data_IF_476909219227
#
_entry.id   IF_476909219227
#
_cell.length_a   1.000
_cell.length_b   1.000
_cell.length_c   1.000
_cell.angle_alpha   90.00
_cell.angle_beta   90.00
_cell.angle_gamma   90.00
#
_symmetry.space_group_name_H-M   'P 1'
#
loop_
_entity.id
_entity.type
_entity.pdbx_description
1 polymer ?
#
# COMPACT_ATOMS: atom_id res chain seq x y z
N UNK A 1 -63.42 -8.87 -25.05
CA UNK A 1 -62.49 -7.89 -25.63
C UNK A 1 -61.42 -8.44 -25.80
N UNK A 2 -60.49 -9.07 -26.63
CA UNK A 2 -59.05 -9.40 -26.61
C UNK A 2 -58.56 -8.46 -26.78
N UNK A 3 -57.92 -7.99 -26.27
CA UNK A 3 -56.54 -6.97 -26.35
C UNK A 3 -55.04 -7.54 -27.72
N UNK A 4 -54.93 -6.69 -28.96
CA UNK A 4 -54.30 -7.76 -29.69
C UNK A 4 -52.76 -7.68 -29.22
N UNK A 5 -52.10 -8.84 -28.96
CA UNK A 5 -51.05 -9.22 -28.20
C UNK A 5 -49.89 -8.47 -28.21
N UNK A 6 -50.00 -7.72 -29.67
CA UNK A 6 -48.88 -7.02 -30.27
C UNK A 6 -49.01 -5.84 -29.38
N UNK A 7 -49.77 -5.22 -28.74
CA UNK A 7 -49.54 -3.69 -28.00
C UNK A 7 -48.94 -4.23 -26.83
N UNK A 8 -49.12 -5.65 -26.14
CA UNK A 8 -48.49 -6.45 -24.71
C UNK A 8 -46.88 -6.27 -25.20
N UNK A 9 -46.43 -6.95 -26.42
CA UNK A 9 -45.06 -7.39 -26.55
C UNK A 9 -44.53 -5.94 -26.46
N UNK A 10 -45.07 -4.60 -27.24
CA UNK A 10 -44.25 -3.24 -27.09
C UNK A 10 -44.19 -2.72 -25.94
N UNK A 11 -45.45 -2.81 -25.18
CA UNK A 11 -45.24 -2.49 -23.71
C UNK A 11 -44.43 -2.88 -22.88
N UNK A 12 -43.90 -4.19 -22.78
CA UNK A 12 -43.55 -4.83 -21.78
C UNK A 12 -41.70 -4.80 -22.85
N UNK A 13 -41.12 -4.56 -23.84
CA UNK A 13 -40.36 -4.15 -24.94
C UNK A 13 -39.70 -2.25 -23.82
N UNK A 14 -40.80 -1.66 -24.48
CA UNK A 14 -40.79 -0.04 -23.60
C UNK A 14 -40.43 -0.27 -21.62
N UNK A 15 -41.26 -1.29 -21.05
CA UNK A 15 -40.43 -1.02 -19.70
C UNK A 15 -39.30 -1.43 -19.22
N UNK A 16 -39.14 -2.90 -20.34
CA UNK A 16 -37.46 -2.93 -19.74
C UNK A 16 -36.66 -2.01 -20.69
N UNK A 17 -36.96 -0.81 -22.07
CA UNK A 17 -35.71 -0.24 -21.99
C UNK A 17 -35.76 1.21 -21.39
N UNK A 18 -37.16 1.38 -20.70
CA UNK A 18 -36.99 2.71 -19.76
C UNK A 18 -36.69 2.44 -18.06
N UNK A 19 -36.77 1.49 -17.30
CA UNK A 19 -36.60 0.78 -16.35
C UNK A 19 -34.79 1.51 -16.30
N UNK A 20 -34.36 2.32 -15.44
CA UNK A 20 -33.09 2.34 -15.08
C UNK A 20 -32.67 0.99 -14.73
N UNK A 21 -31.33 0.48 -15.63
CA UNK A 21 -30.90 -0.62 -15.00
C UNK A 21 -30.18 0.26 -14.02
N UNK A 22 -30.62 -0.24 -12.20
CA UNK A 22 -30.41 0.27 -11.63
C UNK A 22 -29.43 -0.86 -11.07
N UNK A 23 -28.11 -0.57 -12.30
CA UNK A 23 -26.70 -1.31 -11.65
C UNK A 23 -26.65 -0.76 -10.07
N UNK A 24 -27.01 -1.46 -9.11
CA UNK A 24 -26.64 -1.20 -8.23
C UNK A 24 -25.02 -1.59 -7.77
N UNK A 25 -24.13 -0.89 -8.52
CA UNK A 25 -22.88 -0.31 -8.25
C UNK A 25 -22.58 -0.46 -6.97
N UNK A 26 -22.43 -1.59 -5.48
CA UNK A 26 -21.76 -1.82 -4.23
C UNK A 26 -20.76 -0.30 -4.57
N UNK A 27 -21.08 0.79 -4.45
CA UNK A 27 -19.93 1.79 -3.66
C UNK A 27 -20.51 1.94 -2.45
N UNK A 28 -19.83 0.78 -1.65
CA UNK A 28 -19.45 0.98 -0.32
C UNK A 28 -18.58 1.94 0.30
N UNK A 29 -18.74 3.10 0.04
CA UNK A 29 -17.77 4.20 0.44
C UNK A 29 -18.23 3.77 1.98
N UNK A 30 -17.01 3.71 2.77
CA UNK A 30 -17.49 3.87 4.48
C UNK A 30 -17.57 5.45 4.44
N UNK A 31 -18.82 5.71 4.90
CA UNK A 31 -19.00 6.82 5.71
C UNK A 31 -17.60 7.44 6.43
N UNK A 32 -17.13 8.42 6.41
CA UNK A 32 -16.43 8.73 7.66
C UNK A 32 -17.17 8.49 8.99
N UNK A 33 -16.82 7.70 10.07
CA UNK A 33 -17.40 7.45 10.89
C UNK A 33 -16.34 7.96 11.98
N UNK A 34 -16.17 8.80 12.76
CA UNK A 34 -15.68 9.25 14.00
C UNK A 34 -14.89 8.28 14.32
N UNK A 35 -13.57 8.00 14.97
CA UNK A 35 -12.91 7.25 15.26
C UNK A 35 -13.19 6.26 16.74
N UNK A 36 -13.80 5.80 16.58
CA UNK A 36 -14.10 5.15 17.70
C UNK A 36 -13.45 4.16 17.96
N UNK A 37 -12.98 3.91 19.24
CA UNK A 37 -12.02 2.48 19.59
C UNK A 37 -11.37 0.89 18.92
N UNK A 38 -12.51 1.25 18.17
CA UNK A 38 -12.45 -0.39 17.30
C UNK A 38 -12.54 -0.17 15.68
N UNK A 39 -12.09 0.28 14.86
CA UNK A 39 -11.83 0.77 13.41
C UNK A 39 -10.80 0.02 13.61
N UNK A 40 -11.49 -0.94 13.16
CA UNK A 40 -10.40 -2.23 12.62
C UNK A 40 -10.41 -1.98 10.62
N UNK A 41 -8.86 -1.66 10.62
CA UNK A 41 -8.55 -1.61 8.62
C UNK A 41 -8.16 -2.88 8.63
N UNK A 42 -9.13 -3.27 8.49
CA UNK A 42 -9.79 -5.02 8.08
C UNK A 42 -9.18 -5.40 6.41
N UNK A 43 -7.23 -5.23 6.43
CA UNK A 43 -7.19 -5.86 4.98
C UNK A 43 -7.23 -6.87 5.07
N UNK A 44 -7.22 -8.15 4.24
CA UNK A 44 -7.15 -9.51 3.61
C UNK A 44 -6.50 -9.73 3.85
N UNK A 45 -5.96 -10.91 3.97
CA UNK A 45 -4.42 -11.39 4.69
C UNK A 45 -3.79 -11.39 3.25
N UNK A 46 -2.59 -11.33 2.58
CA UNK A 46 -1.99 -11.54 1.48
C UNK A 46 -1.31 -12.81 1.09
N UNK A 47 -1.35 -13.45 -0.15
CA UNK A 47 -1.28 -14.79 -0.55
C UNK A 47 0.47 -15.21 0.32
N UNK A 48 0.84 -16.33 0.06
CA UNK A 48 2.27 -16.25 0.25
C UNK A 48 3.21 -16.35 -1.03
N UNK A 49 4.11 -15.45 -1.17
CA UNK A 49 4.62 -15.04 -1.87
C UNK A 49 6.32 -15.53 -2.12
N UNK A 50 7.01 -16.22 -3.32
CA UNK A 50 7.86 -16.99 -3.41
C UNK A 50 8.72 -17.03 -4.65
N UNK A 51 10.19 -17.04 -4.07
CA UNK A 51 11.08 -16.84 -5.10
C UNK A 51 10.66 -18.18 -6.48
N UNK A 52 11.54 -17.50 -7.19
CA UNK A 52 11.13 -18.03 -8.87
C UNK A 52 12.31 -19.07 -8.30
N UNK A 53 12.92 -20.06 -9.85
CA UNK A 53 13.81 -21.27 -10.10
C UNK A 53 15.45 -20.29 -9.99
N UNK A 54 15.10 -19.17 -10.98
CA UNK A 54 16.52 -18.18 -10.69
C UNK A 54 16.46 -16.85 -10.19
N UNK A 55 16.15 -17.10 -8.79
CA UNK A 55 16.52 -16.32 -7.55
C UNK A 55 18.16 -16.08 -7.27
N UNK A 56 18.69 -15.02 -6.99
CA UNK A 56 19.80 -15.09 -6.26
C UNK A 56 19.68 -15.41 -4.85
N UNK A 57 20.57 -16.49 -4.33
CA UNK A 57 20.71 -16.81 -2.44
C UNK A 57 21.04 -15.53 -2.40
N UNK A 58 20.26 -15.32 -0.98
CA UNK A 58 20.34 -14.26 -0.10
C UNK A 58 20.92 -14.87 1.03
N UNK A 59 22.20 -14.54 1.39
CA UNK A 59 23.48 -15.10 2.32
C UNK A 59 22.70 -14.62 3.56
N UNK A 60 21.76 -14.36 3.94
CA UNK A 60 21.05 -14.30 5.01
C UNK A 60 20.29 -14.86 5.75
N UNK A 61 20.42 -16.39 6.10
CA UNK A 61 20.04 -17.51 7.04
C UNK A 61 18.83 -18.34 6.49
N UNK A 62 19.99 -19.79 6.41
CA UNK A 62 19.26 -21.08 7.05
C UNK A 62 18.61 -20.65 8.28
N UNK A 63 17.28 -20.64 8.37
CA UNK A 63 17.14 -21.18 9.61
C UNK A 63 15.19 -20.19 9.68
N UNK A 64 14.27 -20.82 9.44
CA UNK A 64 13.08 -20.24 9.74
C UNK A 64 13.42 -19.85 11.31
N UNK A 65 12.99 -18.22 11.62
CA UNK A 65 13.38 -17.65 12.69
C UNK A 65 13.97 -16.50 13.31
N UNK A 66 14.89 -16.00 12.51
CA UNK A 66 16.08 -15.43 12.82
C UNK A 66 15.58 -14.11 11.44
N UNK A 67 15.20 -13.19 11.54
CA UNK A 67 14.43 -11.74 10.62
C UNK A 67 15.74 -11.15 10.03
N UNK A 68 14.97 -11.48 8.36
CA UNK A 68 16.53 -10.93 7.32
C UNK A 68 16.75 -9.44 7.80
N UNK A 69 18.34 -9.17 8.24
CA UNK A 69 18.43 -7.62 8.81
C UNK A 69 18.31 -6.88 7.14
N UNK A 70 18.57 -5.60 7.46
CA UNK A 70 18.20 -4.91 6.19
C UNK A 70 20.04 -4.52 5.69
N UNK A 71 20.49 -5.33 5.90
CA UNK A 71 21.77 -4.88 5.94
C UNK A 71 22.42 -5.86 5.04
N UNK A 72 21.72 -6.67 4.27
CA UNK A 72 22.00 -8.03 3.16
C UNK A 72 22.17 -7.06 1.80
N UNK A 73 23.52 -6.80 1.29
CA UNK A 73 23.36 -6.30 0.13
C UNK A 73 22.80 -7.21 -1.31
N UNK A 74 22.34 -8.22 -1.29
CA UNK A 74 21.92 -8.83 -2.28
C UNK A 74 20.17 -8.56 -2.30
N UNK A 75 19.73 -8.19 -1.26
CA UNK A 75 18.40 -7.55 -1.65
C UNK A 75 17.91 -6.12 -2.36
N UNK A 76 16.51 -6.30 -2.41
CA UNK A 76 16.41 -5.00 -3.99
C UNK A 76 15.46 -4.11 -2.40
N UNK A 77 15.99 -2.74 -1.83
CA UNK A 77 15.54 -2.06 -0.97
C UNK A 77 14.43 -1.06 -1.87
N UNK A 78 13.22 -1.09 -1.33
CA UNK A 78 12.01 -0.53 -1.13
C UNK A 78 11.46 0.57 -0.17
N UNK A 79 12.06 1.57 -0.61
CA UNK A 79 11.44 2.85 0.52
C UNK A 79 9.68 3.50 0.32
N UNK A 80 8.59 3.45 0.89
CA UNK A 80 7.71 4.24 0.32
C UNK A 80 7.45 4.56 2.06
N UNK A 81 6.25 5.63 1.98
CA UNK A 81 5.96 6.49 2.85
C UNK A 81 4.71 5.38 3.62
N UNK A 82 4.35 5.22 4.60
CA UNK A 82 3.40 4.65 5.24
C UNK A 82 2.37 5.77 6.22
N UNK A 83 1.10 5.87 5.91
CA UNK A 83 0.34 7.03 6.74
C UNK A 83 -0.93 6.58 6.88
N UNK A 84 -1.80 7.01 7.60
CA UNK A 84 -3.14 6.38 7.46
C UNK A 84 -4.45 6.67 6.20
N UNK A 85 -3.73 7.98 6.14
CA UNK A 85 -4.91 8.80 4.59
C UNK A 85 -5.06 7.96 3.62
N UNK A 86 -3.34 7.08 2.98
CA UNK A 86 -2.58 6.83 2.03
C UNK A 86 -2.95 5.13 2.55
N UNK A 87 -3.35 4.75 3.44
CA UNK A 87 -3.01 3.45 3.81
C UNK A 87 -3.13 2.29 3.17
N UNK A 88 -4.66 2.63 2.20
CA UNK A 88 -5.40 1.64 1.26
C UNK A 88 -4.06 1.44 -0.21
N UNK A 89 -3.76 2.75 -0.64
CA UNK A 89 -3.00 2.94 -1.82
C UNK A 89 -1.46 2.44 -1.10
N UNK A 90 -1.02 2.40 0.16
CA UNK A 90 0.01 2.08 0.38
C UNK A 90 0.07 0.29 0.48
N UNK A 91 -0.98 -0.18 1.03
CA UNK A 91 -1.19 -1.84 0.67
C UNK A 91 -1.29 -2.21 -0.48
N UNK A 92 -2.03 -1.61 -1.65
CA UNK A 92 -2.29 -1.87 -2.80
C UNK A 92 -0.92 -1.77 -3.98
N UNK A 93 0.16 -0.89 -3.56
CA UNK A 93 1.36 -0.53 -3.97
C UNK A 93 2.16 -1.92 -3.65
N UNK A 94 2.59 -2.15 -2.32
CA UNK A 94 2.98 -3.24 -1.87
C UNK A 94 2.47 -4.58 -2.36
N UNK A 95 1.26 -4.88 -2.63
CA UNK A 95 0.92 -6.43 -2.89
C UNK A 95 0.75 -6.13 -4.60
N UNK A 96 1.03 -5.08 -5.42
CA UNK A 96 1.70 -4.77 -6.90
C UNK A 96 2.48 -5.38 -6.71
N UNK A 97 3.98 -5.15 -6.24
CA UNK A 97 5.03 -5.33 -6.08
C UNK A 97 5.65 -6.22 -5.49
N UNK A 98 4.89 -7.17 -4.71
CA UNK A 98 5.36 -8.87 -4.99
C UNK A 98 3.78 -9.54 -5.59
N UNK A 99 3.36 -9.11 -6.65
CA UNK A 99 2.63 -9.74 -6.91
C UNK A 99 3.36 -9.88 -8.45
N UNK A 100 3.75 -8.68 -8.76
CA UNK A 100 4.62 -8.81 -10.78
C UNK A 100 6.26 -8.94 -9.93
N UNK A 101 6.78 -9.48 -8.77
CA UNK A 101 8.00 -9.55 -8.70
C UNK A 101 8.32 -11.05 -8.83
N UNK A 102 9.78 -11.02 -9.58
CA UNK A 102 10.27 -12.62 -9.46
C UNK A 102 10.93 -13.52 -8.51
N UNK A 103 11.67 -12.37 -7.80
CA UNK A 103 11.90 -12.55 -6.50
C UNK A 103 11.36 -12.21 -5.15
N UNK A 104 10.04 -12.11 -4.65
CA UNK A 104 9.90 -11.75 -3.68
C UNK A 104 10.18 -11.75 -2.28
N UNK A 105 10.75 -12.99 -1.91
CA UNK A 105 11.57 -13.01 -0.96
C UNK A 105 12.86 -12.20 -0.78
N UNK A 106 13.56 -11.35 -1.81
CA UNK A 106 14.35 -11.22 -1.81
C UNK A 106 14.35 -9.54 -1.56
N UNK A 107 12.76 -9.18 -1.39
CA UNK A 107 12.53 -7.71 -1.37
C UNK A 107 13.16 -6.95 0.14
N UNK A 108 13.11 -6.11 0.34
CA UNK A 108 13.24 -5.41 1.87
C UNK A 108 12.24 -4.09 1.65
N UNK A 109 11.59 -3.89 2.70
CA UNK A 109 10.23 -2.89 2.61
C UNK A 109 11.31 -2.08 3.65
N UNK A 110 11.21 -0.63 2.91
CA UNK A 110 11.76 0.04 4.35
C UNK A 110 10.13 1.38 4.25
N UNK A 111 9.60 1.17 4.96
CA UNK A 111 8.55 2.32 5.20
C UNK A 111 8.57 2.80 6.02
N UNK A 112 7.92 4.20 5.85
CA UNK A 112 8.23 5.20 7.14
C UNK A 112 7.07 5.96 7.56
N UNK A 113 6.80 6.28 8.58
CA UNK A 113 5.70 6.31 8.76
C UNK A 113 5.89 7.89 10.02
N UNK A 114 5.13 9.14 10.05
CA UNK A 114 5.30 10.50 10.62
C UNK A 114 5.03 10.16 12.25
N UNK A 115 5.80 10.69 12.64
CA UNK A 115 5.68 10.52 14.62
C UNK A 115 4.61 10.50 14.91
N UNK A 116 3.58 11.44 14.55
CA UNK A 116 2.13 12.11 15.13
C UNK A 116 0.95 11.80 14.16
N UNK A 117 1.33 10.54 13.44
CA UNK A 117 0.10 10.08 12.29
C UNK A 117 -1.15 9.94 13.49
N UNK A 118 -2.20 9.77 12.86
CA UNK A 118 -3.56 9.47 13.95
C UNK A 118 -3.47 8.20 14.05
N UNK A 119 -2.84 7.14 13.45
CA UNK A 119 -2.57 5.90 13.31
C UNK A 119 -0.83 5.70 14.03
N UNK A 120 -0.89 5.42 15.17
CA UNK A 120 0.31 5.30 15.91
C UNK A 120 1.44 4.18 14.48
N UNK A 121 2.88 4.90 14.58
CA UNK A 121 3.24 3.70 13.70
C UNK A 121 3.30 2.32 14.61
N UNK A 122 3.04 1.87 15.74
CA UNK A 122 3.06 0.23 16.58
C UNK A 122 1.85 -0.01 15.88
N UNK A 123 0.41 0.53 15.27
CA UNK A 123 -0.57 -0.27 14.82
C UNK A 123 -0.11 -0.44 13.51
N UNK A 124 0.23 0.49 12.33
CA UNK A 124 0.58 0.34 11.61
C UNK A 124 1.87 -1.07 11.01
N UNK A 125 2.73 -0.45 11.98
CA UNK A 125 3.47 -1.68 11.75
C UNK A 125 3.00 -3.46 11.89
N UNK A 126 1.83 -3.65 12.79
CA UNK A 126 1.18 -4.63 13.10
C UNK A 126 -0.10 -4.70 12.16
N UNK A 127 -0.58 -3.63 11.22
CA UNK A 127 -1.31 -4.13 10.42
C UNK A 127 -0.60 -4.68 8.69
N UNK A 128 0.71 -3.75 8.80
CA UNK A 128 1.23 -4.15 7.25
C UNK A 128 1.64 -5.95 7.89
N UNK A 129 2.22 -6.25 8.93
CA UNK A 129 2.64 -7.85 9.21
C UNK A 129 1.67 -8.31 9.06
N UNK A 130 0.44 -8.23 9.70
CA UNK A 130 -0.54 -9.07 9.87
C UNK A 130 -1.48 -9.31 7.82
N UNK A 131 -1.17 -7.73 7.18
CA UNK A 131 -1.31 -8.14 5.82
C UNK A 131 -0.49 -9.21 5.15
N UNK A 132 0.35 -8.64 5.12
CA UNK A 132 1.69 -9.29 4.52
C UNK A 132 2.77 -10.31 5.13
N UNK A 133 2.44 -11.36 6.22
CA UNK A 133 3.23 -12.09 6.40
C UNK A 133 4.87 -12.79 6.08
N UNK A 134 4.68 -12.65 5.02
CA UNK A 134 5.88 -13.32 4.52
C UNK A 134 6.56 -12.05 3.97
N UNK A 135 6.35 -10.60 4.12
CA UNK A 135 7.01 -9.40 3.76
C UNK A 135 8.27 -9.27 4.66
N UNK A 136 9.39 -8.82 4.39
CA UNK A 136 10.60 -8.48 4.99
C UNK A 136 10.14 -7.03 4.58
N UNK A 137 10.08 -6.74 6.05
CA UNK A 137 9.77 -4.79 6.14
C UNK A 137 10.66 -4.34 7.40
N UNK A 138 10.87 -2.76 7.44
CA UNK A 138 11.23 -2.45 8.88
C UNK A 138 10.16 -1.02 8.61
N UNK A 139 9.67 -0.49 9.81
CA UNK A 139 9.11 0.76 9.75
C UNK A 139 9.91 1.44 10.26
N UNK A 140 10.49 3.05 10.24
CA UNK A 140 11.05 4.03 10.47
C UNK A 140 9.69 5.29 10.99
N UNK A 141 10.28 5.79 11.70
CA UNK A 141 9.39 7.22 12.53
C UNK A 141 10.21 7.90 11.96
N UNK A 142 9.51 8.92 10.96
CA UNK A 142 10.10 10.52 10.29
C UNK A 142 9.54 11.02 11.51
N UNK A 143 10.85 12.31 12.62
CA UNK A 143 10.52 13.22 13.20
C UNK A 143 10.22 14.35 12.33
N UNK A 144 9.16 14.69 12.33
CA UNK A 144 8.45 15.58 12.02
C UNK A 144 9.10 17.37 12.16
N UNK A 145 9.68 17.47 13.51
CA UNK A 145 10.80 18.35 13.52
C UNK A 145 11.53 18.87 12.61
N UNK A 146 12.63 17.81 11.97
CA UNK A 146 13.68 17.91 11.08
C UNK A 146 12.60 18.97 10.13
N UNK A 147 11.51 19.30 9.59
CA UNK A 147 10.94 19.82 8.50
C UNK A 147 10.20 20.45 8.56
N UNK A 148 9.65 20.52 9.75
CA UNK A 148 8.41 21.58 10.44
C UNK A 148 8.96 22.97 10.38
N UNK A 149 9.84 23.38 10.13
CA UNK A 149 10.43 25.10 10.28
C UNK A 149 10.78 25.13 8.73
N UNK A 150 10.94 23.96 7.69
CA UNK A 150 11.29 24.63 6.51
C UNK A 150 10.51 24.57 4.99
N UNK A 151 9.01 23.99 6.21
CA UNK A 151 8.09 24.11 5.21
C UNK A 151 7.26 25.62 5.46
N UNK A 152 7.12 26.58 4.06
CA UNK A 152 6.39 27.47 4.17
C UNK A 152 4.79 27.09 4.12
N UNK A 153 3.91 28.33 4.53
CA UNK A 153 2.30 27.53 4.16
C UNK A 153 1.90 27.70 2.65
N UNK A 154 1.72 27.15 2.27
CA UNK A 154 0.84 26.75 0.71
C UNK A 154 -0.70 27.03 0.86
N UNK A 155 -0.53 27.46 -0.36
CA UNK A 155 -2.59 27.14 -0.53
C UNK A 155 -2.89 25.85 -0.86
N UNK A 156 -1.94 25.36 -0.98
CA UNK A 156 -2.28 23.32 -1.08
C UNK A 156 -1.94 22.88 0.20
N UNK A 157 -2.91 22.80 1.26
CA UNK A 157 -2.45 22.36 2.30
C UNK A 157 -1.53 20.64 2.58
N UNK A 158 -2.06 20.22 1.49
CA UNK A 158 -1.54 18.90 1.35
C UNK A 158 -0.16 18.95 0.97
N UNK A 159 0.43 20.14 0.60
CA UNK A 159 2.11 20.13 0.97
C UNK A 159 2.48 20.61 1.74
N UNK A 160 1.71 20.77 2.82
CA UNK A 160 2.24 20.97 4.23
C UNK A 160 2.57 19.89 4.98
N UNK A 161 2.35 18.67 4.85
CA UNK A 161 2.74 17.27 5.29
C UNK A 161 3.51 17.12 5.41
N UNK A 162 4.54 16.89 6.67
CA UNK A 162 6.02 16.94 6.34
C UNK A 162 6.32 15.47 6.42
N UNK A 163 5.60 14.52 6.06
CA UNK A 163 5.90 13.10 5.55
C UNK A 163 6.48 13.02 4.04
N UNK A 164 5.98 14.27 3.05
CA UNK A 164 5.72 14.53 1.82
C UNK A 164 7.43 14.97 1.86
N UNK A 165 8.35 15.29 2.70
CA UNK A 165 9.62 15.57 2.26
C UNK A 165 10.58 14.40 2.68
N UNK A 166 9.81 13.37 3.77
CA UNK A 166 10.77 12.03 4.11
C UNK A 166 11.69 11.61 2.64
N UNK A 167 11.39 11.97 1.45
CA UNK A 167 12.30 11.19 0.57
C UNK A 167 13.85 11.83 0.10
N UNK A 168 13.47 12.95 1.07
CA UNK A 168 15.23 13.96 0.59
C UNK A 168 16.01 13.21 2.29
N UNK A 169 15.32 12.37 3.36
CA UNK A 169 15.99 12.26 4.16
C UNK A 169 16.58 11.02 4.70
N UNK A 170 16.49 10.12 3.05
CA UNK A 170 16.33 8.57 3.53
C UNK A 170 17.99 8.11 3.81
N UNK A 171 18.78 9.31 2.88
CA UNK A 171 19.89 8.87 3.70
C UNK A 171 20.55 9.08 4.90
N UNK A 172 19.33 9.57 5.91
CA UNK A 172 19.57 9.93 7.00
C UNK A 172 18.73 8.53 8.02
N UNK A 173 17.78 8.28 7.27
CA UNK A 173 16.81 7.46 7.86
C UNK A 173 17.22 5.81 7.74
N UNK A 174 17.19 5.59 6.60
CA UNK A 174 17.67 4.22 6.54
C UNK A 174 18.95 3.81 7.27
N UNK A 175 19.04 2.24 7.37
CA UNK A 175 20.46 1.97 8.49
C UNK A 175 21.54 2.61 6.80
N UNK A 176 22.70 2.36 7.71
CA UNK A 176 23.95 2.97 7.05
C UNK A 176 24.76 2.02 6.03
N UNK A 177 24.33 0.61 6.18
CA UNK A 177 24.36 -0.74 5.30
C UNK A 177 23.96 -0.20 3.95
N UNK A 178 22.73 -0.12 3.87
CA UNK A 178 21.87 0.26 2.68
C UNK A 178 22.55 1.25 1.51
N UNK A 179 22.94 0.59 0.59
CA UNK A 179 23.90 1.71 -0.48
C UNK A 179 23.17 2.03 -1.10
N UNK A 180 21.72 1.35 -1.98
CA UNK A 180 21.13 1.49 -2.75
C UNK A 180 19.27 1.27 -2.62
N UNK A 181 18.52 2.22 -2.78
CA UNK A 181 17.29 2.10 -2.29
C UNK A 181 16.14 2.39 -3.37
N UNK A 182 15.17 2.11 -4.10
CA UNK A 182 14.37 2.29 -4.88
C UNK A 182 12.75 3.25 -3.85
N UNK A 183 12.84 4.06 -4.19
CA UNK A 183 11.41 5.07 -3.58
C UNK A 183 10.39 4.71 -4.26
N UNK A 184 9.29 4.29 -4.05
CA UNK A 184 8.42 4.49 -4.80
C UNK A 184 6.68 5.43 -3.83
N UNK A 185 5.87 5.92 -3.94
CA UNK A 185 5.19 6.58 -3.81
C UNK A 185 3.92 5.75 -3.21
N UNK A 186 2.68 6.11 -2.85
CA UNK A 186 1.81 5.16 -2.28
C UNK A 186 0.47 5.34 -3.68
N UNK A 187 0.59 5.45 -4.22
CA UNK A 187 -0.63 6.03 -5.52
C UNK A 187 0.07 5.32 -6.95
N UNK A 188 1.12 4.26 -6.87
CA UNK A 188 1.63 3.26 -7.58
C UNK A 188 0.78 2.21 -8.29
N UNK A 189 1.01 1.14 -9.26
CA UNK A 189 0.36 0.14 -9.32
C UNK A 189 1.81 -0.68 -9.85
N UNK A 190 2.56 -1.18 -9.41
CA UNK A 190 3.82 -2.04 -10.22
C UNK A 190 3.08 -3.00 -11.13
N UNK A 191 3.11 -3.00 -12.30
CA UNK A 191 3.33 -4.14 -13.47
C UNK A 191 4.15 -5.43 -14.12
N UNK A 192 5.60 -4.58 -13.64
CA UNK A 192 6.25 -5.85 -14.61
C UNK A 192 7.79 -5.73 -12.81
N UNK A 193 8.74 -6.53 -13.37
CA UNK A 193 9.52 -6.93 -12.32
C UNK A 193 10.55 -5.58 -11.50
N UNK A 194 10.35 -5.42 -10.75
CA UNK A 194 11.61 -3.83 -10.06
C UNK A 194 12.80 -4.55 -10.16
N UNK A 195 13.37 -6.00 -10.50
CA UNK A 195 14.64 -5.66 -10.33
C UNK A 195 15.37 -5.47 -11.99
N UNK A 196 14.73 -4.82 -12.69
CA UNK A 196 14.80 -4.13 -13.61
C UNK A 196 14.99 -2.62 -13.46
N UNK A 197 14.74 -2.11 -12.50
CA UNK A 197 15.34 -0.95 -11.50
C UNK A 197 16.76 -0.84 -11.38
#
# INVERSE_FOLDING_TARGET
>A
MVLPGSITAVAFLLITLSAPLICLGIRSFPARTELGSDGSFGFAEAPEYRNGVDCPVVNGGSGKGVGTTSCDASLVHVAMTLDSEYLHRSMAAVRSVLRHTSCPENLFFHLIAAEFDPVSPRVLTQLVRSTFPSLSFKVYIFREDTVLNLISSSIRTALENPLNYARNYLGDILDPCVDRVIYLDSDIVLVDDIYKL
#
